data_IF_164368489419
#
_entry.id   IF_164368489419
#
_cell.length_a   1.000
_cell.length_b   1.000
_cell.length_c   1.000
_cell.angle_alpha   90.00
_cell.angle_beta   90.00
_cell.angle_gamma   90.00
#
_symmetry.space_group_name_H-M   'P 1'
#
loop_
_entity.id
_entity.type
_entity.pdbx_description
1 polymer ?
#
# COMPACT_ATOMS: atom_id res chain seq x y z
N UNK A 1 28.04 27.71 3.10
CA UNK A 1 28.77 27.24 2.20
C UNK A 1 28.90 25.51 3.13
N UNK A 2 29.05 24.65 2.70
CA UNK A 2 28.90 23.48 2.97
C UNK A 2 30.72 23.06 3.05
N UNK A 3 31.77 23.13 3.52
CA UNK A 3 33.51 22.83 3.66
C UNK A 3 33.50 21.20 3.22
N UNK A 4 32.34 20.44 3.57
CA UNK A 4 32.70 19.04 3.31
C UNK A 4 31.84 18.71 1.99
N UNK A 5 32.31 17.54 1.43
CA UNK A 5 31.77 17.27 -0.10
C UNK A 5 30.72 15.63 0.54
N UNK A 6 29.32 16.09 0.02
CA UNK A 6 28.10 14.99 0.84
C UNK A 6 29.03 13.96 -0.20
N UNK A 7 28.60 12.88 0.36
CA UNK A 7 28.51 11.19 -0.58
C UNK A 7 27.26 10.91 -0.67
N UNK A 8 27.71 10.17 -1.84
CA UNK A 8 26.58 9.52 -2.38
C UNK A 8 26.04 8.51 -1.23
N UNK A 9 24.48 8.31 -0.90
CA UNK A 9 23.92 7.12 -0.52
C UNK A 9 23.85 8.14 0.81
N UNK A 10 24.27 8.99 1.48
CA UNK A 10 24.19 9.29 2.80
C UNK A 10 23.19 10.30 3.01
N UNK A 11 22.59 9.91 3.80
CA UNK A 11 21.07 10.89 4.41
C UNK A 11 22.08 11.63 5.37
N UNK A 12 21.26 13.01 4.92
CA UNK A 12 21.41 14.20 6.10
C UNK A 12 20.48 14.94 6.33
N UNK A 13 20.60 15.23 7.65
CA UNK A 13 19.43 16.02 8.56
C UNK A 13 19.81 17.74 8.44
N UNK A 14 18.98 17.99 8.37
CA UNK A 14 19.32 19.89 8.64
C UNK A 14 18.40 20.03 9.76
N UNK A 15 18.69 20.32 11.11
CA UNK A 15 17.49 20.71 11.82
C UNK A 15 17.90 22.14 12.31
N UNK A 16 16.59 22.96 12.14
CA UNK A 16 16.82 24.34 13.00
C UNK A 16 16.22 24.29 14.24
N UNK A 17 17.52 24.83 15.15
CA UNK A 17 17.48 24.68 16.63
C UNK A 17 17.08 25.99 17.25
N UNK A 18 17.30 27.16 16.25
CA UNK A 18 16.98 28.70 16.88
C UNK A 18 15.89 28.96 16.60
N UNK A 19 15.06 30.01 17.12
CA UNK A 19 13.96 30.73 16.97
C UNK A 19 13.95 31.50 15.61
N UNK A 20 13.53 30.91 14.88
CA UNK A 20 13.32 31.78 13.44
C UNK A 20 11.65 32.33 13.23
N UNK A 21 12.22 34.10 13.50
CA UNK A 21 10.58 34.62 13.14
C UNK A 21 10.95 35.41 11.86
N UNK A 22 9.74 35.35 11.25
CA UNK A 22 9.43 36.43 10.23
C UNK A 22 9.01 37.85 10.97
N UNK A 23 8.90 39.05 9.58
CA UNK A 23 9.36 40.24 10.11
C UNK A 23 8.13 40.68 10.74
N UNK A 24 6.75 39.67 11.24
CA UNK A 24 6.06 40.28 11.82
C UNK A 24 5.94 39.44 13.35
N UNK A 25 7.45 38.72 13.83
CA UNK A 25 7.20 37.88 14.79
C UNK A 25 6.61 36.66 15.13
N UNK A 26 5.98 36.33 13.75
CA UNK A 26 6.03 34.96 13.92
C UNK A 26 6.67 33.56 14.32
N UNK A 27 6.69 33.24 14.95
CA UNK A 27 8.14 31.98 15.08
C UNK A 27 7.94 30.82 13.76
N UNK A 28 8.89 30.37 13.76
CA UNK A 28 8.48 29.07 12.55
C UNK A 28 9.10 28.35 13.75
N UNK A 29 8.01 27.00 13.51
CA UNK A 29 8.04 25.73 14.60
C UNK A 29 10.11 25.18 14.24
N UNK A 30 10.40 25.15 15.23
CA UNK A 30 11.50 24.52 15.16
C UNK A 30 12.20 22.92 15.04
N UNK A 31 10.64 21.95 15.30
CA UNK A 31 11.27 21.01 15.24
C UNK A 31 10.76 20.43 13.74
N UNK A 32 10.99 21.56 12.59
CA UNK A 32 10.96 21.01 11.15
C UNK A 32 12.77 20.39 11.23
N UNK A 33 12.75 19.01 10.44
CA UNK A 33 14.15 18.57 10.02
C UNK A 33 13.87 18.43 8.50
N UNK A 34 14.78 19.05 7.86
CA UNK A 34 14.69 18.55 6.41
C UNK A 34 16.02 17.88 5.72
N UNK A 35 15.50 16.12 5.21
CA UNK A 35 16.11 15.53 4.86
C UNK A 35 16.68 15.76 3.80
N UNK A 36 18.25 15.80 2.82
CA UNK A 36 18.48 15.48 1.83
C UNK A 36 19.83 14.54 1.81
N UNK A 37 20.20 14.15 0.32
CA UNK A 37 20.80 13.22 0.31
C UNK A 37 21.25 13.43 -1.38
N UNK A 38 22.35 12.68 -1.85
CA UNK A 38 23.00 12.32 -3.36
C UNK A 38 22.40 11.21 -3.57
N UNK A 39 21.43 10.92 -4.54
CA UNK A 39 20.55 9.59 -4.75
C UNK A 39 22.06 8.45 -5.44
N UNK A 40 21.18 7.06 -4.53
CA UNK A 40 22.21 6.15 -5.30
C UNK A 40 21.92 6.12 -6.85
N UNK A 41 22.73 5.06 -6.97
CA UNK A 41 22.34 4.20 -8.76
C UNK A 41 21.68 3.09 -8.20
N UNK A 42 20.27 2.93 -9.18
CA UNK A 42 19.55 1.91 -9.00
C UNK A 42 19.79 0.89 -9.36
N UNK A 43 20.00 -0.55 -8.68
CA UNK A 43 20.10 -1.86 -9.30
C UNK A 43 18.82 -2.20 -9.84
N UNK A 44 18.68 -3.60 -10.26
CA UNK A 44 17.78 -4.27 -9.99
C UNK A 44 16.90 -4.96 -8.92
N UNK A 45 15.52 -4.60 -8.73
CA UNK A 45 15.27 -4.98 -7.72
C UNK A 45 15.00 -3.72 -6.69
N UNK A 46 15.97 -3.16 -6.82
CA UNK A 46 15.85 -2.10 -5.76
C UNK A 46 14.73 -1.13 -5.79
N UNK A 47 13.98 -0.98 -6.75
CA UNK A 47 12.48 -0.67 -6.78
C UNK A 47 11.93 -1.65 -7.37
N UNK A 48 10.46 -1.74 -6.21
CA UNK A 48 10.16 -2.97 -7.37
C UNK A 48 8.58 -2.15 -7.29
N UNK A 49 7.64 -2.86 -8.37
CA UNK A 49 6.37 -3.18 -8.13
C UNK A 49 5.50 -3.53 -6.96
N UNK A 50 4.71 -3.17 -6.11
CA UNK A 50 4.13 -3.02 -5.29
C UNK A 50 2.74 -3.68 -5.46
N UNK A 51 2.05 -2.76 -5.62
CA UNK A 51 0.74 -3.02 -6.03
C UNK A 51 0.31 -2.65 -7.20
N UNK A 52 -1.15 -3.64 -8.16
CA UNK A 52 -1.49 -2.61 -9.15
C UNK A 52 -2.90 -3.09 -8.67
N UNK A 53 -3.69 -1.65 -9.20
CA UNK A 53 -5.20 -1.55 -9.34
C UNK A 53 -5.02 -1.13 -10.96
N UNK A 54 -5.77 -2.17 -11.58
CA UNK A 54 -5.88 -2.20 -13.56
C UNK A 54 -7.19 -1.98 -13.79
N UNK A 55 -8.35 -3.06 -12.87
CA UNK A 55 -9.79 -2.67 -13.07
C UNK A 55 -10.49 -1.72 -11.83
N UNK A 56 -10.64 -0.12 -11.92
CA UNK A 56 -10.94 0.49 -10.80
C UNK A 56 -12.60 0.05 -10.73
N UNK A 57 -13.38 0.48 -9.48
CA UNK A 57 -14.31 0.75 -8.94
C UNK A 57 -15.10 1.81 -10.22
N UNK A 58 -16.02 1.91 -10.37
CA UNK A 58 -16.61 3.18 -10.97
C UNK A 58 -16.39 4.50 -10.50
N UNK A 59 -16.06 5.52 -11.29
CA UNK A 59 -15.28 6.01 -10.78
C UNK A 59 -14.35 6.60 -10.34
N UNK A 60 -13.49 5.87 -10.26
CA UNK A 60 -11.92 5.29 -10.05
C UNK A 60 -11.15 5.65 -10.84
N UNK A 61 -9.96 5.36 -10.18
CA UNK A 61 -8.82 5.38 -11.39
C UNK A 61 -7.87 4.28 -11.32
N UNK A 62 -6.91 3.97 -12.41
CA UNK A 62 -6.39 2.98 -12.09
C UNK A 62 -4.58 3.63 -10.99
N UNK A 63 -4.21 2.79 -10.50
CA UNK A 63 -2.84 3.47 -9.66
C UNK A 63 -1.69 2.00 -10.10
N UNK A 64 -0.80 2.30 -9.60
CA UNK A 64 0.72 1.56 -9.90
C UNK A 64 0.96 1.79 -8.14
N UNK A 65 1.49 1.11 -7.46
CA UNK A 65 2.43 1.27 -6.26
C UNK A 65 3.81 0.58 -6.13
N UNK A 66 4.63 1.63 -6.18
CA UNK A 66 6.00 0.83 -6.06
C UNK A 66 6.49 1.52 -4.91
N UNK A 67 7.89 0.56 -4.34
CA UNK A 67 8.35 0.34 -3.19
C UNK A 67 9.72 0.22 -3.04
N UNK A 68 10.72 0.84 -2.19
CA UNK A 68 12.15 1.04 -2.08
C UNK A 68 12.43 0.02 -1.42
N UNK A 69 12.38 -1.33 -2.21
CA UNK A 69 13.30 -2.52 -1.67
C UNK A 69 14.60 -2.57 -1.21
N UNK A 70 15.51 -1.56 -0.99
CA UNK A 70 16.73 -1.30 -1.03
C UNK A 70 17.27 -0.55 0.66
N UNK A 71 18.55 -0.15 0.99
CA UNK A 71 18.96 0.32 1.69
C UNK A 71 19.26 2.00 0.92
N UNK A 72 19.02 1.99 0.12
CA UNK A 72 19.30 3.28 -0.75
C UNK A 72 18.51 3.94 -1.07
N UNK A 73 18.76 5.36 -1.64
CA UNK A 73 17.62 6.39 -1.99
C UNK A 73 17.87 6.56 -3.44
N UNK A 74 16.73 7.24 -3.98
CA UNK A 74 16.67 7.36 -5.40
C UNK A 74 15.73 8.53 -5.68
N UNK A 75 16.18 8.82 -6.65
CA UNK A 75 15.47 10.32 -7.22
C UNK A 75 14.54 9.81 -8.19
N UNK A 76 12.90 9.72 -8.28
CA UNK A 76 12.30 8.83 -9.26
C UNK A 76 11.90 10.08 -10.21
N UNK A 77 12.32 11.05 -10.51
CA UNK A 77 12.87 11.77 -12.10
C UNK A 77 13.44 11.16 -12.99
N UNK A 78 14.28 10.18 -12.03
CA UNK A 78 15.04 9.28 -12.92
C UNK A 78 14.59 8.11 -13.61
N UNK A 79 13.12 7.98 -13.60
CA UNK A 79 12.44 6.57 -14.06
C UNK A 79 11.10 7.24 -14.51
N UNK A 80 10.62 5.86 -15.07
CA UNK A 80 9.65 5.83 -16.19
C UNK A 80 8.45 4.88 -15.62
N UNK A 81 7.41 5.13 -15.92
CA UNK A 81 6.53 3.88 -15.93
C UNK A 81 6.69 3.49 -17.47
N UNK A 82 6.26 2.32 -17.35
CA UNK A 82 5.85 1.82 -19.38
C UNK A 82 5.05 0.73 -18.95
N UNK A 83 4.41 -0.03 -20.51
CA UNK A 83 3.83 -1.62 -20.42
C UNK A 83 4.84 -1.80 -21.49
N UNK A 84 4.71 -2.78 -21.59
CA UNK A 84 5.81 -3.95 -22.60
C UNK A 84 4.78 -4.48 -23.87
N UNK A 85 5.28 -4.23 -24.89
CA UNK A 85 5.07 -5.76 -25.92
C UNK A 85 5.22 -6.72 -25.23
N UNK A 86 4.44 -8.00 -25.46
CA UNK A 86 4.58 -9.26 -25.23
C UNK A 86 5.93 -9.97 -25.64
N UNK A 87 6.83 -9.69 -26.73
CA UNK A 87 7.87 -9.86 -26.44
C UNK A 87 9.06 -9.46 -25.43
N UNK A 88 8.86 -8.54 -24.19
CA UNK A 88 9.31 -8.44 -23.85
C UNK A 88 10.49 -7.58 -23.56
N UNK A 89 11.05 -7.20 -25.14
CA UNK A 89 12.18 -6.54 -25.68
C UNK A 89 12.09 -5.18 -25.48
N UNK A 90 11.31 -4.71 -25.76
CA UNK A 90 11.40 -3.05 -25.49
C UNK A 90 9.79 -2.35 -24.85
N UNK A 91 10.35 -1.45 -24.30
CA UNK A 91 9.31 -0.65 -23.47
C UNK A 91 8.24 -0.04 -24.13
N UNK A 92 6.93 0.12 -24.32
CA UNK A 92 6.20 0.92 -25.00
C UNK A 92 5.17 1.85 -24.27
N UNK A 93 5.41 2.80 -24.87
CA UNK A 93 3.94 4.18 -24.31
C UNK A 93 4.30 4.05 -22.29
N UNK A 94 6.19 4.95 -22.64
CA UNK A 94 6.26 5.19 -21.37
C UNK A 94 5.83 6.18 -21.07
N UNK A 95 6.11 6.88 -19.59
CA UNK A 95 5.48 7.65 -18.92
C UNK A 95 6.70 8.48 -18.14
N UNK A 96 7.02 9.57 -17.79
CA UNK A 96 7.94 9.81 -16.92
C UNK A 96 7.25 10.09 -15.91
N UNK A 97 7.32 9.62 -14.56
CA UNK A 97 6.85 9.70 -13.48
C UNK A 97 6.93 10.56 -12.23
N UNK A 98 8.34 11.49 -12.96
CA UNK A 98 7.98 12.76 -12.73
C UNK A 98 8.98 13.89 -13.01
N UNK A 99 8.88 15.46 -13.25
CA UNK A 99 10.00 16.29 -13.60
C UNK A 99 10.86 16.76 -12.81
N UNK A 100 10.05 16.86 -11.23
CA UNK A 100 10.90 17.27 -10.22
C UNK A 100 11.70 16.63 -9.47
N UNK A 101 12.74 16.65 -8.60
CA UNK A 101 12.84 15.99 -7.80
C UNK A 101 12.45 15.55 -6.67
N UNK A 102 12.21 13.91 -6.69
CA UNK A 102 11.38 13.45 -5.40
C UNK A 102 12.08 12.40 -5.20
N UNK A 103 12.47 12.38 -3.77
CA UNK A 103 13.42 11.28 -3.37
C UNK A 103 12.07 9.90 -2.76
N UNK A 104 12.55 8.88 -3.33
CA UNK A 104 12.09 7.46 -2.64
C UNK A 104 13.10 7.08 -1.39
N UNK A 105 12.79 7.29 -0.40
CA UNK A 105 13.68 6.66 1.22
C UNK A 105 13.40 5.16 1.19
N UNK A 106 14.02 4.44 1.90
CA UNK A 106 14.08 3.08 2.28
C UNK A 106 12.89 2.12 2.45
N UNK A 107 12.65 1.59 2.56
CA UNK A 107 10.71 0.70 3.12
C UNK A 107 9.48 1.96 2.72
N UNK A 108 9.94 3.48 1.85
CA UNK A 108 9.16 3.97 1.39
C UNK A 108 7.82 2.98 0.14
N UNK A 109 6.45 3.70 0.16
CA UNK A 109 5.92 2.91 -0.46
C UNK A 109 5.31 4.46 -1.73
N UNK A 110 5.28 4.72 -2.90
CA UNK A 110 4.58 5.48 -3.57
C UNK A 110 3.42 5.12 -4.57
N UNK A 111 2.70 5.37 -4.63
CA UNK A 111 1.67 5.67 -5.61
C UNK A 111 1.55 6.48 -6.92
N UNK A 112 1.66 5.95 -7.86
CA UNK A 112 1.56 6.27 -9.26
C UNK A 112 -0.13 5.88 -9.94
N UNK A 113 -0.29 7.18 -10.14
CA UNK A 113 -2.07 7.39 -10.49
C UNK A 113 -1.34 8.99 -11.12
N UNK A 114 -3.45 8.70 -12.09
CA UNK A 114 -3.86 10.06 -12.70
C UNK A 114 -4.34 11.27 -11.91
N UNK A 115 -5.06 10.81 -11.04
CA UNK A 115 -5.98 11.28 -9.79
C UNK A 115 -5.87 10.97 -8.41
N UNK A 116 -5.01 11.31 -7.34
CA UNK A 116 -4.88 10.42 -6.15
C UNK A 116 -5.81 10.90 -5.08
N UNK A 117 -6.92 11.93 -5.37
CA UNK A 117 -8.10 12.23 -5.10
C UNK A 117 -9.22 11.26 -4.91
N UNK A 118 -9.30 10.77 -6.00
CA UNK A 118 -10.06 9.23 -6.33
C UNK A 118 -9.97 8.26 -5.26
N UNK A 119 -8.22 7.81 -5.12
CA UNK A 119 -7.74 6.55 -4.86
C UNK A 119 -7.80 7.19 -2.92
N UNK A 120 -7.61 8.19 -2.77
CA UNK A 120 -7.89 8.60 -1.07
C UNK A 120 -8.82 8.29 -0.79
N UNK A 121 -9.96 8.61 -1.94
CA UNK A 121 -11.79 8.54 -1.50
C UNK A 121 -12.12 7.01 -1.87
N UNK A 122 -11.37 6.15 -1.93
CA UNK A 122 -11.80 4.40 -2.14
C UNK A 122 -11.30 3.78 -1.38
N UNK A 123 -9.76 4.38 -1.34
CA UNK A 123 -8.87 3.03 -0.27
C UNK A 123 -8.13 4.08 0.81
N UNK A 124 -8.25 3.12 2.32
CA UNK A 124 -7.43 3.71 3.01
C UNK A 124 -6.11 4.18 2.73
N UNK A 125 -5.06 5.10 3.18
CA UNK A 125 -3.92 5.22 2.57
C UNK A 125 -3.25 6.07 4.11
N UNK A 126 -2.27 5.31 4.58
CA UNK A 126 -1.00 5.89 5.66
C UNK A 126 -0.88 7.08 5.42
N UNK A 127 -0.13 6.72 4.49
CA UNK A 127 0.65 8.29 3.95
C UNK A 127 0.15 9.03 2.83
N UNK A 128 -0.67 9.87 2.88
CA UNK A 128 -1.62 10.76 2.00
C UNK A 128 -0.39 11.54 1.30
N UNK A 129 0.95 12.03 1.43
CA UNK A 129 1.79 12.64 0.59
C UNK A 129 2.12 11.72 -0.63
N UNK A 130 2.71 10.49 -0.06
CA UNK A 130 3.41 10.08 -1.19
C UNK A 130 2.49 9.27 -2.35
N UNK A 131 1.80 10.21 -3.05
CA UNK A 131 1.61 10.35 -3.87
C UNK A 131 2.20 10.95 -5.24
N UNK A 132 2.26 10.35 -6.67
CA UNK A 132 2.49 11.30 -7.87
C UNK A 132 1.49 11.04 -8.73
N UNK A 133 0.72 12.33 -9.20
CA UNK A 133 -0.19 12.59 -10.62
C UNK A 133 0.60 12.50 -11.87
N UNK A 134 0.68 11.74 -12.30
CA UNK A 134 0.71 11.73 -14.01
C UNK A 134 -0.45 12.23 -15.20
N UNK A 135 -0.02 13.14 -16.13
CA UNK A 135 -1.11 13.28 -16.60
C UNK A 135 -1.50 12.20 -17.47
N UNK A 136 -0.97 11.15 -17.59
CA UNK A 136 -1.74 9.30 -17.90
C UNK A 136 -0.79 8.54 -17.85
N UNK A 137 -1.04 7.14 -17.34
CA UNK A 137 -0.91 5.70 -17.28
C UNK A 137 -0.25 5.33 -18.60
N UNK A 138 0.44 4.34 -18.38
CA UNK A 138 0.27 3.97 -19.87
C UNK A 138 -0.75 3.26 -20.07
N UNK A 139 -1.61 2.35 -20.76
CA UNK A 139 -3.27 2.22 -21.07
C UNK A 139 -2.76 0.80 -20.37
N UNK A 140 -3.28 0.30 -19.28
CA UNK A 140 -3.55 -1.19 -18.60
C UNK A 140 -4.96 -1.35 -18.68
N UNK A 141 -4.66 -2.42 -19.40
CA UNK A 141 -6.26 -3.70 -19.51
C UNK A 141 -6.57 -4.09 -18.26
N UNK A 142 -8.18 -4.22 -18.00
CA UNK A 142 -8.67 -5.34 -17.18
C UNK A 142 -8.39 -6.56 -17.19
N UNK A 143 -8.02 -7.17 -18.57
CA UNK A 143 -8.16 -8.59 -18.49
C UNK A 143 -6.81 -8.89 -18.56
N UNK A 144 -5.53 -8.17 -19.12
CA UNK A 144 -4.38 -8.41 -18.97
C UNK A 144 -3.46 -7.35 -19.86
N UNK A 145 -1.74 -7.65 -18.95
CA UNK A 145 -1.02 -6.61 -19.50
C UNK A 145 0.39 -6.77 -18.81
N UNK A 146 1.47 -5.74 -18.86
CA UNK A 146 2.56 -5.44 -18.43
C UNK A 146 2.83 -4.15 -17.90
N UNK A 147 3.29 -4.08 -16.60
CA UNK A 147 3.63 -2.81 -15.95
C UNK A 147 5.18 -2.65 -16.15
N UNK A 148 5.95 -1.98 -16.12
CA UNK A 148 7.07 -1.70 -15.75
C UNK A 148 7.86 -0.06 -15.14
N UNK A 149 9.04 -0.60 -14.47
CA UNK A 149 9.46 0.65 -14.19
C UNK A 149 11.03 0.59 -14.86
N UNK A 150 11.58 1.26 -15.66
CA UNK A 150 12.62 1.57 -16.46
C UNK A 150 13.26 3.05 -15.98
N UNK A 151 14.79 2.49 -15.38
CA UNK A 151 15.44 3.93 -15.64
C UNK A 151 16.02 4.65 -16.76
N UNK A 152 15.20 5.79 -17.25
CA UNK A 152 15.36 7.15 -18.00
C UNK A 152 16.92 7.05 -18.89
N UNK A 153 17.98 6.94 -18.39
CA UNK A 153 19.23 7.73 -19.21
C UNK A 153 19.66 5.53 -19.34
N UNK A 154 19.40 5.31 -19.00
CA UNK A 154 20.28 3.46 -19.27
C UNK A 154 19.32 2.87 -19.99
N UNK A 155 17.67 2.87 -19.94
CA UNK A 155 17.00 2.16 -20.48
C UNK A 155 16.63 0.44 -19.93
N UNK A 156 17.37 0.42 -18.89
CA UNK A 156 17.75 -0.39 -17.96
C UNK A 156 15.81 -0.73 -17.10
N UNK A 157 15.99 -1.77 -17.45
CA UNK A 157 14.09 -2.69 -16.57
C UNK A 157 14.95 -2.85 -15.16
N UNK A 158 14.14 -1.96 -14.37
CA UNK A 158 14.16 -1.90 -12.67
C UNK A 158 13.48 -3.32 -12.72
N UNK A 159 12.16 -3.38 -12.75
CA UNK A 159 10.82 -4.48 -12.16
C UNK A 159 9.95 -4.17 -13.03
N UNK A 160 9.42 -5.62 -13.12
CA UNK A 160 8.47 -5.75 -14.35
C UNK A 160 7.23 -6.66 -13.82
N UNK A 161 5.96 -6.25 -13.87
CA UNK A 161 5.08 -7.54 -13.62
C UNK A 161 4.49 -7.46 -15.04
N UNK A 162 4.12 -8.75 -15.51
CA UNK A 162 2.78 -9.16 -16.20
C UNK A 162 1.62 -9.78 -15.45
N UNK A 163 0.48 -9.23 -15.54
CA UNK A 163 -0.45 -9.37 -15.14
C UNK A 163 -1.83 -9.46 -15.75
N UNK A 164 -2.68 -10.60 -15.17
CA UNK A 164 -3.98 -11.43 -15.49
C UNK A 164 -4.93 -11.11 -15.08
N UNK A 165 -6.02 -10.70 -15.11
CA UNK A 165 -7.59 -11.11 -14.11
C UNK A 165 -7.66 -11.99 -13.44
N UNK A 166 -7.11 -13.31 -13.82
CA UNK A 166 -7.18 -14.10 -13.34
C UNK A 166 -6.09 -14.47 -11.98
N UNK A 167 -5.17 -13.72 -11.99
CA UNK A 167 -4.28 -13.69 -11.03
C UNK A 167 -5.64 -13.91 -9.68
N UNK A 168 -6.46 -12.58 -10.17
CA UNK A 168 -7.40 -12.76 -8.64
C UNK A 168 -7.92 -14.10 -7.87
N UNK A 169 -8.31 -13.86 -6.77
CA UNK A 169 -8.53 -14.94 -5.94
C UNK A 169 -10.23 -15.24 -6.18
N UNK A 170 -9.96 -16.74 -6.97
CA UNK A 170 -11.57 -17.04 -7.70
C UNK A 170 -13.25 -16.96 -6.75
N UNK A 171 -12.82 -16.80 -6.02
CA UNK A 171 -14.25 -16.67 -4.51
C UNK A 171 -14.28 -15.09 -4.56
N UNK A 172 -13.64 -14.38 -5.54
CA UNK A 172 -13.95 -12.86 -5.07
C UNK A 172 -15.74 -12.78 -6.04
N UNK A 173 -16.61 -12.20 -5.81
CA UNK A 173 -17.56 -11.93 -6.98
C UNK A 173 -17.36 -11.32 -7.33
N UNK A 174 -16.72 -10.11 -7.42
CA UNK A 174 -16.36 -9.27 -8.29
C UNK A 174 -14.40 -8.55 -7.74
N UNK A 175 -14.22 -8.30 -9.39
CA UNK A 175 -12.86 -8.15 -9.13
C UNK A 175 -12.66 -6.25 -9.23
N UNK A 176 -13.56 -5.88 -9.49
CA UNK A 176 -14.00 -4.55 -9.88
C UNK A 176 -13.67 -3.69 -8.33
N UNK A 177 -12.25 -2.99 -8.55
CA UNK A 177 -11.57 -1.94 -7.58
C UNK A 177 -11.02 -3.09 -6.52
N UNK A 178 -10.25 -4.52 -6.84
CA UNK A 178 -9.90 -5.45 -6.22
C UNK A 178 -7.75 -5.11 -6.65
N UNK A 179 -6.92 -4.53 -6.04
CA UNK A 179 -5.61 -4.45 -6.33
C UNK A 179 -5.05 -6.11 -6.19
N UNK A 180 -4.06 -5.80 -6.94
CA UNK A 180 -2.91 -7.66 -6.76
C UNK A 180 -2.17 -6.84 -6.32
N UNK A 181 -1.60 -7.20 -5.09
CA UNK A 181 -0.87 -7.09 -4.53
C UNK A 181 0.34 -7.69 -4.27
N UNK A 182 1.74 -7.89 -4.28
CA UNK A 182 3.05 -8.53 -4.58
C UNK A 182 2.82 -9.26 -2.72
N UNK A 183 2.91 -10.60 -2.61
CA UNK A 183 2.79 -10.90 -1.00
C UNK A 183 4.37 -10.91 -0.91
N UNK A 184 5.42 -10.81 -0.97
CA UNK A 184 7.19 -10.24 -0.58
C UNK A 184 7.47 -9.55 -1.63
N UNK A 185 8.80 -8.85 -1.04
CA UNK A 185 9.44 -8.23 -2.12
C UNK A 185 10.37 -9.39 -2.68
N UNK A 186 10.77 -10.09 -2.42
CA UNK A 186 11.36 -11.29 -2.70
C UNK A 186 11.30 -12.28 -3.95
N UNK A 187 9.85 -12.36 -3.69
CA UNK A 187 9.00 -13.26 -4.53
C UNK A 187 7.99 -12.73 -5.51
N UNK A 188 7.93 -13.26 -6.97
CA UNK A 188 7.25 -12.77 -8.00
C UNK A 188 5.83 -13.58 -7.55
N UNK A 189 5.27 -13.48 -6.46
CA UNK A 189 3.95 -13.90 -6.06
C UNK A 189 2.64 -12.94 -6.01
N UNK A 190 1.97 -12.61 -6.41
CA UNK A 190 0.70 -11.76 -6.46
C UNK A 190 -0.48 -12.36 -6.33
N UNK A 191 -1.37 -11.57 -5.37
CA UNK A 191 -2.72 -11.78 -5.19
C UNK A 191 -3.42 -10.79 -4.46
N UNK A 192 -5.06 -11.21 -4.47
CA UNK A 192 -5.86 -10.15 -4.36
C UNK A 192 -5.63 -9.00 -3.13
N UNK A 193 -6.23 -8.50 -2.97
CA UNK A 193 -5.97 -7.29 -1.81
C UNK A 193 -7.24 -7.90 -1.01
N UNK A 194 -6.85 -7.42 0.74
CA UNK A 194 -8.39 -8.26 1.46
C UNK A 194 -8.99 -7.32 1.76
N UNK A 195 -10.14 -8.26 1.64
CA UNK A 195 -11.58 -7.00 1.73
C UNK A 195 -11.53 -6.34 3.53
N UNK A 196 -10.25 -7.10 4.43
CA UNK A 196 -10.36 -6.31 5.27
C UNK A 196 -9.42 -5.15 5.50
N UNK A 197 -8.97 -4.72 3.63
CA UNK A 197 -8.36 -3.57 3.65
C UNK A 197 -8.85 -3.02 2.98
N UNK A 198 -9.69 -3.41 2.52
CA UNK A 198 -10.95 -2.41 1.27
C UNK A 198 -10.28 -3.03 -0.01
N UNK A 199 -9.63 -3.61 -0.16
CA UNK A 199 -9.22 -4.41 -1.43
C UNK A 199 -8.46 -3.50 -1.85
N UNK A 200 -7.33 -2.55 -1.29
CA UNK A 200 -6.67 -2.50 -1.87
C UNK A 200 -5.04 -1.64 -0.69
N UNK A 201 -4.05 -1.55 -0.58
CA UNK A 201 -3.53 -0.95 0.67
C UNK A 201 -2.39 0.00 -0.21
N UNK A 202 -2.93 1.50 -0.95
CA UNK A 202 -2.17 2.15 -1.60
C UNK A 202 -1.04 3.23 -0.05
N UNK A 203 -0.08 3.10 -0.31
CA UNK A 203 1.17 4.05 0.61
C UNK A 203 1.20 3.28 1.82
N UNK A 204 1.04 2.00 2.12
CA UNK A 204 1.33 0.89 3.45
C UNK A 204 1.77 -0.60 3.07
N UNK A 205 1.97 -1.23 3.57
CA UNK A 205 2.37 -2.27 3.67
C UNK A 205 1.41 -3.19 3.14
N UNK A 206 1.27 -4.23 1.96
CA UNK A 206 0.52 -5.09 1.58
C UNK A 206 -0.32 -6.31 2.68
N UNK A 207 -1.82 -6.00 2.37
CA UNK A 207 -2.53 -7.24 3.27
C UNK A 207 -2.61 -8.42 3.03
N UNK A 208 -1.53 -8.74 1.73
CA UNK A 208 -0.94 -10.15 1.69
C UNK A 208 0.27 -10.61 1.90
N UNK A 209 1.13 -9.65 2.60
CA UNK A 209 2.87 -9.85 3.24
C UNK A 209 2.63 -10.70 3.76
N UNK A 210 3.87 -11.90 2.82
CA UNK A 210 4.01 -12.83 3.85
C UNK A 210 5.26 -12.67 4.83
N UNK A 211 4.83 -12.99 6.00
CA UNK A 211 6.28 -13.34 6.92
C UNK A 211 6.75 -14.86 7.28
N UNK A 212 7.44 -14.98 6.77
CA UNK A 212 7.81 -16.73 7.16
C UNK A 212 8.23 -16.97 8.37
N UNK A 213 7.69 -18.06 8.62
CA UNK A 213 7.69 -18.09 10.29
C UNK A 213 6.97 -17.55 11.45
N UNK A 214 5.75 -17.47 10.83
CA UNK A 214 4.82 -16.49 11.70
C UNK A 214 3.84 -18.05 12.08
N UNK A 215 3.40 -18.14 13.70
CA UNK A 215 2.31 -19.06 13.67
C UNK A 215 1.02 -18.61 13.81
N UNK A 216 0.01 -19.15 13.54
CA UNK A 216 -0.97 -19.09 13.35
C UNK A 216 -1.69 -18.84 13.93
N UNK A 217 -2.13 -17.44 14.56
CA UNK A 217 -3.03 -17.61 15.68
C UNK A 217 -4.17 -16.49 16.13
N UNK A 218 -5.79 -16.81 16.60
CA UNK A 218 -6.20 -16.02 16.85
C UNK A 218 -6.51 -15.82 17.81
N UNK A 219 -6.93 -14.18 18.32
CA UNK A 219 -7.17 -13.99 20.12
C UNK A 219 -8.09 -13.37 19.98
N UNK A 220 -9.31 -13.23 20.82
CA UNK A 220 -10.03 -12.63 20.81
C UNK A 220 -9.90 -11.76 22.60
N UNK A 221 -9.86 -10.27 22.57
CA UNK A 221 -10.02 -9.45 23.35
C UNK A 221 -10.86 -8.55 23.65
N UNK A 222 -11.23 -7.49 24.55
CA UNK A 222 -10.88 -8.38 25.93
C UNK A 222 -11.90 -9.59 26.07
N UNK A 223 -12.00 -10.72 27.10
CA UNK A 223 -12.62 -11.60 27.33
C UNK A 223 -14.19 -11.20 27.89
N UNK A 224 -13.94 -10.07 28.68
CA UNK A 224 -15.75 -9.72 28.76
C UNK A 224 -15.42 -7.76 28.52
N UNK A 225 -16.47 -7.17 27.65
CA UNK A 225 -17.10 -5.87 27.39
C UNK A 225 -18.27 -5.56 27.21
N UNK A 226 -18.54 -4.26 27.49
CA UNK A 226 -19.56 -4.15 28.20
C UNK A 226 -19.64 -2.77 27.03
N UNK A 227 -20.78 -2.80 25.71
CA UNK A 227 -20.88 -1.77 24.87
C UNK A 227 -21.73 -0.97 25.32
N UNK A 228 -21.40 0.16 26.34
CA UNK A 228 -22.03 1.02 27.07
C UNK A 228 -22.16 2.51 26.48
N UNK A 229 -20.81 2.37 25.75
CA UNK A 229 -20.32 3.89 25.16
C UNK A 229 -19.78 4.58 26.18
N UNK A 230 -18.95 4.41 27.34
CA UNK A 230 -18.33 4.99 28.04
C UNK A 230 -16.88 5.26 28.34
N UNK A 231 -16.36 4.61 26.92
CA UNK A 231 -15.07 4.87 26.03
C UNK A 231 -14.05 3.72 26.80
N UNK A 232 -14.88 2.65 27.89
CA UNK A 232 -13.75 1.15 28.38
C UNK A 232 -14.34 0.54 28.00
N UNK A 233 -13.83 -0.80 26.90
CA UNK A 233 -13.79 -1.97 26.50
C UNK A 233 -15.35 -2.34 26.08
N UNK A 234 -15.58 -1.12 25.07
CA UNK A 234 -16.92 -0.29 24.35
C UNK A 234 -16.91 -1.94 23.11
N UNK A 235 -15.89 -2.55 23.00
CA UNK A 235 -15.76 -3.52 21.75
C UNK A 235 -14.97 -4.47 22.12
N UNK A 236 -15.57 -5.52 21.32
CA UNK A 236 -14.42 -6.85 21.17
C UNK A 236 -13.53 -7.25 19.95
N UNK A 237 -12.44 -7.24 19.85
CA UNK A 237 -11.39 -7.39 18.91
C UNK A 237 -11.12 -8.81 18.85
N UNK A 238 -11.19 -9.32 17.43
CA UNK A 238 -11.16 -10.95 17.14
C UNK A 238 -9.45 -10.23 16.32
N UNK A 239 -8.59 -10.92 16.59
CA UNK A 239 -7.19 -10.31 16.11
C UNK A 239 -6.73 -11.96 15.26
N UNK A 240 -6.16 -11.57 14.75
CA UNK A 240 -5.35 -12.99 13.39
C UNK A 240 -4.00 -12.50 12.62
N UNK A 241 -3.19 -13.66 12.84
CA UNK A 241 -1.75 -13.68 12.58
C UNK A 241 -1.94 -14.67 11.58
N UNK A 242 -1.52 -15.28 10.36
CA UNK A 242 -1.79 -16.52 9.83
C UNK A 242 0.00 -16.05 8.58
N UNK A 243 0.71 -17.87 9.25
CA UNK A 243 1.79 -17.72 7.72
C UNK A 243 1.05 -17.76 6.76
N UNK A 244 0.09 -17.89 5.69
CA UNK A 244 -0.84 -18.15 4.87
C UNK A 244 -1.26 -16.65 4.45
N UNK A 245 -1.34 -16.66 3.02
CA UNK A 245 -1.80 -15.62 2.59
C UNK A 245 -3.22 -16.17 1.83
N UNK A 246 -4.05 -15.53 0.99
CA UNK A 246 -5.19 -16.50 0.58
C UNK A 246 -5.99 -16.94 1.25
N UNK A 247 -6.61 -16.57 2.15
CA UNK A 247 -7.31 -16.87 3.68
C UNK A 247 -8.92 -16.50 3.18
N UNK A 248 -9.78 -17.38 3.15
CA UNK A 248 -11.10 -17.13 3.07
C UNK A 248 -11.65 -16.86 4.70
N UNK A 249 -12.44 -16.52 5.14
CA UNK A 249 -12.87 -16.20 6.42
C UNK A 249 -14.50 -16.04 6.74
N UNK A 250 -14.98 -16.76 7.59
CA UNK A 250 -16.14 -16.58 8.37
C UNK A 250 -16.08 -16.02 9.64
N UNK A 251 -16.45 -15.02 10.24
CA UNK A 251 -16.78 -14.70 11.92
C UNK A 251 -18.06 -14.47 11.97
N UNK A 252 -18.47 -15.72 12.63
CA UNK A 252 -20.30 -15.37 13.56
C UNK A 252 -20.02 -15.70 14.81
N UNK A 253 -21.59 -15.05 15.31
CA UNK A 253 -20.93 -15.07 17.15
C UNK A 253 -22.69 -15.39 17.36
N UNK A 254 -22.13 -16.68 18.49
CA UNK A 254 -23.47 -17.06 18.68
C UNK A 254 -24.07 -16.65 20.13
N UNK A 255 -25.16 -16.60 20.99
CA UNK A 255 -25.48 -17.10 22.15
C UNK A 255 -25.18 -18.40 22.65
N UNK A 256 -25.39 -18.49 23.81
CA UNK A 256 -25.22 -19.62 24.71
C UNK A 256 -25.83 -21.11 24.27
N UNK A 257 -27.42 -20.66 23.84
CA UNK A 257 -27.96 -21.48 23.37
C UNK A 257 -27.48 -21.51 22.21
N UNK A 258 -26.87 -21.28 21.29
CA UNK A 258 -25.58 -21.66 19.98
C UNK A 258 -26.93 -21.36 18.80
N UNK A 259 -27.86 -19.93 19.14
CA UNK A 259 -28.46 -19.27 18.12
C UNK A 259 -27.70 -17.96 17.78
N UNK A 260 -27.87 -18.10 16.28
CA UNK A 260 -26.86 -17.00 15.63
C UNK A 260 -27.39 -15.38 15.80
N UNK A 261 -25.94 -14.45 16.16
CA UNK A 261 -26.80 -13.37 16.70
C UNK A 261 -25.87 -12.33 15.44
N UNK A 262 -25.11 -12.83 15.53
CA UNK A 262 -24.40 -11.55 14.10
C UNK A 262 -23.47 -12.60 13.28
N UNK A 263 -23.11 -12.04 11.59
CA UNK A 263 -22.24 -12.49 11.25
C UNK A 263 -21.40 -11.11 10.76
N UNK A 264 -19.93 -11.47 11.39
CA UNK A 264 -19.17 -10.41 11.30
C UNK A 264 -18.09 -10.01 9.70
N UNK A 265 -17.90 -11.56 9.43
CA UNK A 265 -17.30 -11.84 8.01
C UNK A 265 -18.33 -12.75 7.68
N UNK A 266 -18.05 -13.15 6.14
CA UNK A 266 -19.06 -14.11 5.47
C UNK A 266 -18.54 -13.90 4.01
N UNK A 267 -17.60 -15.09 4.34
CA UNK A 267 -16.65 -15.91 3.71
C UNK A 267 -16.02 -14.84 2.29
N UNK A 268 -15.10 -14.56 3.16
CA UNK A 268 -14.34 -13.04 2.67
C UNK A 268 -12.74 -12.96 2.98
N UNK A 269 -12.42 -12.53 2.06
CA UNK A 269 -10.64 -12.57 1.37
C UNK A 269 -10.69 -11.96 2.88
N UNK A 270 -9.52 -12.52 3.55
CA UNK A 270 -8.86 -11.54 4.12
C UNK A 270 -7.28 -11.65 3.93
N UNK A 271 -6.28 -10.53 4.85
CA UNK A 271 -5.21 -10.26 4.95
C UNK A 271 -4.97 -11.75 5.81
N UNK A 272 -3.21 -12.08 5.50
CA UNK A 272 -2.52 -12.71 6.66
C UNK A 272 -2.69 -12.47 8.13
N UNK A 273 -2.90 -11.06 8.44
CA UNK A 273 -3.08 -10.48 9.27
C UNK A 273 -3.73 -9.50 9.45
N UNK A 274 -5.02 -8.85 11.06
CA UNK A 274 -5.77 -8.35 10.58
C UNK A 274 -6.99 -8.05 12.01
N UNK A 275 -7.82 -7.45 12.28
CA UNK A 275 -8.54 -7.25 13.45
C UNK A 275 -9.71 -7.00 12.72
N UNK A 276 -11.00 -7.68 13.52
CA UNK A 276 -12.03 -7.39 13.34
C UNK A 276 -12.93 -7.03 14.98
N UNK A 277 -13.80 -5.91 14.68
CA UNK A 277 -14.13 -5.34 16.05
C UNK A 277 -15.86 -5.85 16.10
N UNK A 278 -16.43 -5.98 17.19
CA UNK A 278 -17.60 -6.44 17.37
C UNK A 278 -18.26 -5.29 18.46
N UNK A 279 -19.52 -4.38 18.23
CA UNK A 279 -19.82 -4.07 19.31
C UNK A 279 -21.15 -4.12 20.18
N UNK A 280 -21.00 -5.44 20.50
CA UNK A 280 -22.08 -6.19 20.97
C UNK A 280 -23.72 -5.82 20.38
N UNK A 281 -23.90 -5.91 18.91
CA UNK A 281 -25.23 -5.83 18.57
C UNK A 281 -25.33 -6.98 17.39
N UNK A 282 -26.66 -7.38 17.71
CA UNK A 282 -27.19 -8.53 16.36
C UNK A 282 -27.14 -7.67 14.72
N UNK A 283 -27.56 -8.69 13.79
CA UNK A 283 -27.24 -7.58 12.71
C UNK A 283 -28.42 -6.89 12.13
N UNK A 284 -29.27 -6.13 12.80
CA UNK A 284 -30.79 -5.44 13.15
C UNK A 284 -29.51 -3.74 13.65
N UNK A 285 -28.58 -3.99 14.37
CA UNK A 285 -27.32 -2.97 14.61
C UNK A 285 -27.94 -2.97 16.85
N UNK A 286 -29.45 -3.96 16.85
CA UNK A 286 -29.41 -3.38 18.08
C UNK A 286 -28.52 -4.08 19.26
N UNK A 287 -28.43 -3.51 20.50
CA UNK A 287 -27.72 -3.88 21.65
C UNK A 287 -28.21 -4.96 21.96
N UNK A 288 -27.12 -6.58 22.43
CA UNK A 288 -27.54 -7.58 23.11
C UNK A 288 -27.87 -7.05 25.08
#
# INVERSE_FOLDING_TARGET
>A
HFSDNFMEGFIYNLSINDVITDCNNNQLDTSLIFRFVLPDSCLQSDIIINEILFDPKDDGVDYVEIYNNSDKVFDLKNYRISNYLIDWNTPENWKIITNESRLIFPDEYWVLTTDSAKVKNQYFTENPCHFIELVSLPTFSNEEGTVAIIHQSLLNTIDVLGYHSDMHHPLLNSVDGVSLERISPNLEQWQSASSTSGYGTPTYQNSQYFIPNSFGEVTVIPEVFSPNNDGYEDFLSINWEFERSDLMASISVYNSDGILINVLINNELIGNSGTQFWNGTDERGMKL
#
